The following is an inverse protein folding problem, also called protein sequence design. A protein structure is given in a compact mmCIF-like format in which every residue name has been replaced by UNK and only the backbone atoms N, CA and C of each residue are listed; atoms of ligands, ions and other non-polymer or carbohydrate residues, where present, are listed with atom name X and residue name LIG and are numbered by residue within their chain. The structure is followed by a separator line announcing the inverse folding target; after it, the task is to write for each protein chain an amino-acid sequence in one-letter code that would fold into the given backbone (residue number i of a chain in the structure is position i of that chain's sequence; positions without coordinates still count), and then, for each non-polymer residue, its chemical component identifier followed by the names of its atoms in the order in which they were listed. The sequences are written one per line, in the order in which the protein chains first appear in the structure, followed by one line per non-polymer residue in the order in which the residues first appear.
data_IF_164767399703
#
_entry.id   IF_164767399703
#
_cell.length_a   1.000
_cell.length_b   1.000
_cell.length_c   1.000
_cell.angle_alpha   90.00
_cell.angle_beta   90.00
_cell.angle_gamma   90.00
#
_symmetry.space_group_name_H-M   'P 1'
#
loop_
_entity.id
_entity.type
_entity.pdbx_description
1 polymer ?
#
# COMPACT_ATOMS: atom_id res chain seq x y z
N UNK A 1 -20.07 -13.31 -4.76
CA UNK A 1 -19.37 -11.98 -4.07
C UNK A 1 -18.60 -11.43 -4.78
N UNK A 2 -18.61 -10.75 -5.66
CA UNK A 2 -17.55 -9.99 -6.57
C UNK A 2 -16.67 -8.80 -6.38
N UNK A 3 -15.62 -9.20 -5.73
CA UNK A 3 -14.86 -8.23 -5.61
C UNK A 3 -13.89 -7.61 -6.87
N UNK A 4 -14.79 -6.42 -7.44
CA UNK A 4 -14.24 -5.81 -8.13
C UNK A 4 -13.09 -5.13 -8.39
N UNK A 5 -11.91 -5.84 -9.22
CA UNK A 5 -10.75 -4.78 -8.83
C UNK A 5 -10.95 -3.16 -9.19
N UNK A 6 -10.96 -2.54 -7.79
CA UNK A 6 -11.24 -1.14 -8.43
C UNK A 6 -9.54 -0.46 -8.98
N UNK A 7 -10.24 -0.02 -10.43
CA UNK A 7 -9.29 0.90 -11.06
C UNK A 7 -8.74 1.74 -10.54
N UNK A 8 -7.69 1.67 -10.53
CA UNK A 8 -6.44 2.52 -10.06
C UNK A 8 -5.90 3.43 -11.03
N UNK A 9 -7.29 4.50 -11.43
CA UNK A 9 -6.68 5.38 -12.34
C UNK A 9 -5.58 6.27 -12.39
N UNK A 10 -4.47 5.85 -13.48
CA UNK A 10 -3.45 7.06 -14.05
C UNK A 10 -2.74 7.62 -11.98
N UNK A 11 -2.51 6.00 -11.55
CA UNK A 11 -1.51 6.84 -10.08
C UNK A 11 0.04 6.67 -10.78
N UNK A 12 0.17 8.15 -11.27
CA UNK A 12 1.91 8.26 -10.63
C UNK A 12 2.63 7.44 -9.69
N UNK A 13 3.01 6.35 -10.34
CA UNK A 13 3.99 5.37 -9.66
C UNK A 13 5.12 6.25 -8.89
N UNK A 14 5.25 7.32 -9.12
CA UNK A 14 6.41 8.24 -9.23
C UNK A 14 6.42 9.15 -8.23
N UNK A 15 4.99 9.48 -7.26
CA UNK A 15 4.79 10.63 -6.55
C UNK A 15 5.41 10.21 -5.19
N UNK A 16 5.67 11.18 -4.10
CA UNK A 16 6.34 11.09 -3.06
C UNK A 16 5.87 10.46 -2.01
N UNK A 17 4.96 9.60 -1.89
CA UNK A 17 3.82 9.02 -1.08
C UNK A 17 4.16 7.80 -1.37
N UNK A 18 4.25 6.88 -2.75
CA UNK A 18 4.43 5.82 -2.84
C UNK A 18 5.29 5.15 -2.62
N UNK A 19 5.34 4.71 -1.31
CA UNK A 19 6.85 4.07 -0.82
C UNK A 19 6.60 2.71 -0.51
N UNK A 20 7.77 2.03 -0.41
CA UNK A 20 8.22 0.69 -0.29
C UNK A 20 7.51 -0.15 1.34
N UNK A 21 7.28 -1.29 1.45
CA UNK A 21 7.19 -2.34 2.69
C UNK A 21 7.85 -1.63 4.12
N UNK A 22 9.40 -1.28 3.32
CA UNK A 22 9.44 -0.90 4.77
C UNK A 22 10.00 0.47 5.07
N UNK A 23 9.91 1.35 4.19
CA UNK A 23 9.38 2.77 4.56
C UNK A 23 8.16 3.15 5.54
N UNK A 24 6.99 2.07 4.83
CA UNK A 24 5.83 1.97 5.21
C UNK A 24 5.59 1.40 6.81
N UNK A 25 6.40 0.64 7.32
CA UNK A 25 7.04 -0.19 8.60
C UNK A 25 6.90 1.13 9.39
N UNK A 26 8.02 1.59 8.82
CA UNK A 26 8.86 2.92 9.19
C UNK A 26 7.87 3.99 9.68
N UNK A 27 7.55 4.70 8.87
CA UNK A 27 6.48 5.59 9.36
C UNK A 27 5.36 4.78 10.06
N UNK A 28 4.35 3.57 9.81
CA UNK A 28 3.43 3.64 10.85
C UNK A 28 3.82 2.74 11.96
N UNK A 29 4.91 2.79 12.31
CA UNK A 29 5.64 2.21 13.57
C UNK A 29 5.18 1.35 13.57
N UNK A 30 5.08 -0.02 12.85
CA UNK A 30 4.46 -1.56 12.68
C UNK A 30 5.41 -2.49 11.92
N UNK A 31 4.77 -3.79 12.86
CA UNK A 31 5.78 -4.68 11.71
C UNK A 31 5.03 -5.34 11.06
N UNK A 32 5.92 -6.35 9.84
CA UNK A 32 5.51 -6.55 8.64
C UNK A 32 4.12 -7.63 8.87
N UNK A 33 3.93 -8.27 9.83
CA UNK A 33 2.57 -8.87 9.58
C UNK A 33 2.16 -8.26 9.76
N UNK A 34 1.82 -7.05 11.10
CA UNK A 34 1.04 -5.69 11.11
C UNK A 34 0.37 -5.31 9.78
N UNK A 35 1.61 -4.38 8.93
CA UNK A 35 0.79 -4.08 7.86
C UNK A 35 0.68 -4.72 6.72
N UNK A 36 0.12 -6.15 6.86
CA UNK A 36 0.02 -7.50 5.99
C UNK A 36 -1.46 -7.06 6.35
N UNK A 37 -1.84 -7.12 7.72
CA UNK A 37 -2.91 -7.45 8.39
C UNK A 37 -3.70 -6.13 7.84
N UNK A 38 -3.33 -4.93 8.35
CA UNK A 38 -3.79 -3.34 7.73
C UNK A 38 -4.11 -3.58 6.36
N UNK A 39 -3.19 -4.24 5.18
CA UNK A 39 -3.75 -3.91 4.11
C UNK A 39 -5.04 -4.94 3.70
N UNK A 40 -4.99 -6.17 4.33
CA UNK A 40 -6.03 -6.93 4.22
C UNK A 40 -7.37 -6.51 4.41
N UNK A 41 -7.50 -5.59 6.35
CA UNK A 41 -8.24 -4.70 6.61
C UNK A 41 -8.81 -4.00 5.58
N UNK A 42 -7.82 -3.36 4.88
CA UNK A 42 -8.13 -1.60 4.28
C UNK A 42 -8.05 -0.75 4.94
N UNK A 43 -7.42 -0.67 5.80
CA UNK A 43 -6.59 0.53 7.07
C UNK A 43 -5.53 1.24 5.95
N UNK A 44 -4.73 0.70 4.80
CA UNK A 44 -3.56 1.47 3.95
C UNK A 44 -4.13 1.49 2.72
N UNK A 45 -4.07 2.35 1.40
CA UNK A 45 -3.55 2.10 0.92
C UNK A 45 -2.43 1.62 0.02
N UNK A 46 -2.69 0.85 -0.97
CA UNK A 46 -1.44 0.04 -1.66
C UNK A 46 -1.67 -0.55 -3.07
N UNK A 47 -0.78 0.03 -3.63
CA UNK A 47 -0.60 -1.00 -4.75
C UNK A 47 0.10 -1.74 -5.61
N UNK A 48 0.33 -2.59 -6.15
CA UNK A 48 1.48 -3.65 -6.39
C UNK A 48 1.94 -3.59 -7.79
N UNK A 49 3.07 -2.52 -7.93
CA UNK A 49 3.45 -3.31 -9.23
C UNK A 49 4.66 -4.22 -9.43
N UNK A 50 3.74 -5.04 -9.96
CA UNK A 50 4.63 -6.62 -10.36
C UNK A 50 4.92 -7.05 -9.22
N UNK A 51 5.84 -7.33 -8.29
CA UNK A 51 6.30 -8.42 -6.97
C UNK A 51 6.55 -7.80 -5.83
N UNK A 52 6.29 -6.57 -5.89
CA UNK A 52 6.21 -5.59 -5.14
C UNK A 52 5.11 -4.73 -4.56
N UNK A 53 5.13 -4.66 -3.10
CA UNK A 53 3.94 -3.16 -3.13
C UNK A 53 4.85 -2.12 -2.59
N UNK A 54 4.05 -1.08 -2.93
CA UNK A 54 3.93 0.20 -2.15
C UNK A 54 2.73 0.47 -1.58
N UNK A 55 2.84 1.66 -0.94
CA UNK A 55 1.68 2.20 -0.09
C UNK A 55 1.72 3.63 0.40
N UNK A 56 0.71 4.24 0.14
CA UNK A 56 0.25 5.38 0.43
C UNK A 56 0.44 5.66 1.98
N UNK A 57 2.26 6.83 2.22
CA UNK A 57 1.90 7.10 3.30
C UNK A 57 1.76 8.65 3.29
N UNK A 58 1.11 9.51 2.79
CA UNK A 58 0.65 10.48 2.80
C UNK A 58 -0.55 11.07 3.26
N UNK A 59 -1.23 9.89 3.79
CA UNK A 59 -2.81 9.98 4.09
C UNK A 59 -2.71 10.05 5.52
#
# INVERSE_FOLDING_TARGET
MSTQPRQYGDVSLEGPCWQTSATAMDHFQVSRPTLKAMRERGEVEFMKPGRSYRYNICL
#
